data_IF_367428365374
#
_entry.id   IF_367428365374
#
_cell.length_a   1.000
_cell.length_b   1.000
_cell.length_c   1.000
_cell.angle_alpha   90.00
_cell.angle_beta   90.00
_cell.angle_gamma   90.00
#
_symmetry.space_group_name_H-M   'P 1'
#
loop_
_entity.id
_entity.type
_entity.pdbx_description
1 polymer ?
#
# COMPACT_ATOMS: atom_id res chain seq x y z
N UNK A 1 -4.39 -6.70 35.32
CA UNK A 1 -4.05 -5.81 34.71
C UNK A 1 -2.85 -6.47 33.73
N UNK A 2 -1.54 -6.69 34.44
CA UNK A 2 -0.58 -7.33 34.55
C UNK A 2 -0.52 -8.54 33.77
N UNK A 3 -1.65 -9.74 34.52
CA UNK A 3 -1.48 -11.12 34.30
C UNK A 3 -2.37 -11.63 32.93
N UNK A 4 -3.33 -10.70 32.61
CA UNK A 4 -4.08 -10.48 31.44
C UNK A 4 -2.89 -10.30 29.98
N UNK A 5 -1.96 -9.28 30.53
CA UNK A 5 -1.18 -9.20 29.51
C UNK A 5 -0.33 -9.87 29.49
N UNK A 6 0.46 -10.80 29.90
CA UNK A 6 1.29 -11.86 29.84
C UNK A 6 0.50 -12.48 28.60
N UNK A 7 -0.28 -13.17 28.33
CA UNK A 7 -0.82 -13.94 26.96
C UNK A 7 -1.44 -12.74 26.03
N UNK A 8 -1.76 -11.85 26.23
CA UNK A 8 -1.95 -10.70 25.24
C UNK A 8 -0.38 -10.13 24.41
N UNK A 9 0.42 -9.95 25.37
CA UNK A 9 1.80 -9.23 25.37
C UNK A 9 2.54 -10.19 23.76
N UNK A 10 2.16 -11.38 24.15
CA UNK A 10 2.94 -12.66 23.88
C UNK A 10 2.53 -12.78 22.44
N UNK A 11 1.10 -12.97 22.46
CA UNK A 11 0.36 -12.65 20.64
C UNK A 11 0.91 -11.63 20.25
N UNK A 12 0.96 -10.55 20.74
CA UNK A 12 0.92 -9.27 20.09
C UNK A 12 2.38 -9.17 19.94
N UNK A 13 3.72 -9.72 20.47
CA UNK A 13 4.93 -9.50 20.06
C UNK A 13 5.08 -10.42 18.83
N UNK A 14 4.52 -11.92 18.80
CA UNK A 14 4.45 -12.81 18.01
C UNK A 14 3.79 -12.39 16.87
N UNK A 15 2.67 -11.88 17.12
CA UNK A 15 2.22 -11.73 15.88
C UNK A 15 2.98 -10.29 15.14
N UNK A 16 3.45 -9.03 15.68
CA UNK A 16 4.47 -8.55 15.33
C UNK A 16 6.09 -9.00 14.62
N UNK A 17 6.97 -10.11 15.48
CA UNK A 17 7.73 -10.31 15.15
C UNK A 17 7.76 -11.49 13.86
N UNK A 18 5.70 -12.45 14.05
CA UNK A 18 5.79 -13.32 12.81
C UNK A 18 5.38 -12.26 11.65
N UNK A 19 4.18 -10.91 12.00
CA UNK A 19 4.19 -10.80 10.74
C UNK A 19 4.85 -10.29 9.75
N UNK A 20 5.08 -11.00 8.71
CA UNK A 20 5.96 -10.24 7.63
C UNK A 20 4.71 -9.43 6.71
N UNK A 21 5.18 -8.15 7.16
CA UNK A 21 4.17 -6.97 6.11
C UNK A 21 4.45 -6.67 4.50
N UNK A 22 3.79 -7.29 3.96
CA UNK A 22 4.33 -7.01 2.49
C UNK A 22 3.48 -5.97 1.61
N UNK A 23 4.04 -4.43 1.42
CA UNK A 23 4.26 -3.55 1.23
C UNK A 23 3.92 -3.63 -0.45
N UNK A 24 3.07 -3.43 -0.97
CA UNK A 24 2.58 -3.34 -2.52
C UNK A 24 1.83 -1.89 -2.69
N UNK A 25 2.87 -0.95 -3.90
CA UNK A 25 2.56 0.35 -4.14
C UNK A 25 1.95 -0.18 -5.83
N UNK A 26 0.92 0.65 -5.83
CA UNK A 26 0.49 0.42 -7.24
C UNK A 26 0.00 1.69 -7.92
N UNK A 27 0.53 1.44 -8.85
CA UNK A 27 1.04 3.10 -9.85
C UNK A 27 -0.20 3.18 -11.19
N UNK A 28 -1.13 3.84 -10.82
CA UNK A 28 -2.16 3.98 -11.72
C UNK A 28 -2.13 5.44 -12.74
N UNK A 29 -1.78 4.87 -13.90
CA UNK A 29 -1.93 6.12 -14.90
C UNK A 29 -2.94 6.90 -15.08
N UNK A 30 -3.50 8.08 -14.83
CA UNK A 30 -4.46 8.58 -14.82
C UNK A 30 -4.68 10.17 -15.43
N UNK A 31 -3.83 9.45 -16.86
CA UNK A 31 -3.59 10.66 -17.93
C UNK A 31 -5.41 10.70 -18.57
N UNK A 32 -5.50 11.39 -19.73
CA UNK A 32 -6.63 12.04 -20.07
C UNK A 32 -7.01 10.74 -21.43
N UNK A 33 -6.47 9.53 -21.71
CA UNK A 33 -6.23 9.02 -22.49
C UNK A 33 -6.90 7.72 -21.97
N UNK A 34 -6.89 7.37 -20.42
CA UNK A 34 -7.37 6.72 -19.17
C UNK A 34 -8.85 6.59 -18.94
N UNK A 35 -9.37 8.38 -19.68
CA UNK A 35 -10.44 8.79 -18.83
C UNK A 35 -11.45 8.04 -19.65
N UNK A 36 -12.91 7.18 -19.17
CA UNK A 36 -14.12 6.42 -19.43
C UNK A 36 -13.82 5.25 -19.48
N UNK A 37 -13.97 4.69 -20.22
CA UNK A 37 -13.73 2.58 -20.36
C UNK A 37 -12.61 2.14 -19.83
N UNK A 38 -11.35 2.79 -19.77
CA UNK A 38 -10.38 1.90 -19.45
C UNK A 38 -10.04 2.36 -17.97
N UNK A 39 -10.39 3.59 -17.32
CA UNK A 39 -9.86 3.87 -15.56
C UNK A 39 -11.16 2.98 -15.03
N UNK A 40 -12.28 2.58 -15.53
CA UNK A 40 -13.88 1.90 -14.97
C UNK A 40 -13.15 0.69 -14.66
N UNK A 41 -12.41 0.30 -15.79
CA UNK A 41 -12.00 -1.49 -15.98
C UNK A 41 -11.12 -0.96 -15.01
N UNK A 42 -9.76 -0.27 -14.90
CA UNK A 42 -9.09 -0.38 -13.29
C UNK A 42 -9.77 -0.50 -12.11
N UNK A 43 -10.80 0.80 -12.15
CA UNK A 43 -11.29 0.53 -10.71
C UNK A 43 -12.38 -0.44 -10.68
N UNK A 44 -12.72 -1.64 -11.10
CA UNK A 44 -13.31 -2.94 -11.38
C UNK A 44 -12.18 -3.83 -10.83
N UNK A 45 -11.24 -4.01 -11.25
CA UNK A 45 -9.81 -4.86 -11.60
C UNK A 45 -9.74 -4.80 -9.83
N UNK A 46 -9.22 -3.66 -9.59
CA UNK A 46 -8.87 -3.46 -7.78
C UNK A 46 -9.77 -3.84 -6.98
N UNK A 47 -10.98 -3.49 -7.23
CA UNK A 47 -11.88 -3.64 -6.59
C UNK A 47 -12.40 -5.20 -6.16
N UNK A 48 -11.86 -5.92 -7.30
CA UNK A 48 -12.01 -7.44 -7.32
C UNK A 48 -10.53 -7.97 -6.62
N UNK A 49 -9.76 -7.78 -7.26
CA UNK A 49 -8.34 -7.79 -6.29
C UNK A 49 -8.68 -7.92 -5.00
N UNK A 50 -8.73 -6.84 -4.23
CA UNK A 50 -8.74 -6.33 -3.19
C UNK A 50 -9.96 -7.07 -2.36
N UNK A 51 -10.96 -7.39 -3.07
CA UNK A 51 -11.75 -8.17 -2.42
C UNK A 51 -11.43 -10.00 -2.34
N UNK A 52 -10.47 -10.59 -3.82
CA UNK A 52 -9.92 -11.38 -3.93
C UNK A 52 -9.01 -11.99 -2.37
N UNK A 53 -8.06 -10.88 -2.06
CA UNK A 53 -6.91 -10.69 -1.19
C UNK A 53 -7.76 -10.74 0.66
N UNK A 54 -9.01 -10.22 0.07
CA UNK A 54 -9.52 -10.33 1.97
C UNK A 54 -10.26 -12.01 2.29
N UNK A 55 -10.06 -12.42 1.20
CA UNK A 55 -10.76 -13.80 1.18
C UNK A 55 -9.31 -14.34 2.29
N UNK A 56 -8.30 -14.73 1.54
CA UNK A 56 -7.30 -15.09 1.92
C UNK A 56 -6.75 -14.24 3.31
N UNK A 57 -6.67 -15.32 4.45
CA UNK A 57 -6.33 -14.67 5.56
C UNK A 57 -4.44 -14.39 6.21
N UNK A 58 -4.05 -15.42 4.93
CA UNK A 58 -2.31 -14.65 5.28
C UNK A 58 -2.44 -13.29 4.44
N UNK A 59 -2.79 -12.80 3.09
CA UNK A 59 -2.50 -11.87 2.56
C UNK A 59 -3.81 -10.82 3.57
N UNK A 60 -5.08 -11.15 4.48
CA UNK A 60 -5.68 -10.08 5.08
C UNK A 60 -4.46 -9.55 6.28
N UNK A 61 -3.64 -10.33 6.17
CA UNK A 61 -2.37 -10.31 7.79
C UNK A 61 -1.70 -9.55 7.58
N UNK A 62 -0.68 -9.50 6.14
CA UNK A 62 0.39 -9.46 5.54
C UNK A 62 0.03 -8.47 5.01
N UNK A 63 -0.60 -7.50 3.21
CA UNK A 63 -0.80 -7.12 3.12
C UNK A 63 -1.13 -5.80 3.52
N UNK A 64 -0.40 -4.78 3.15
CA UNK A 64 -0.40 -3.32 2.52
C UNK A 64 -0.50 -2.97 1.64
N UNK A 65 -1.29 -1.69 1.33
CA UNK A 65 -1.53 -1.89 0.05
C UNK A 65 -1.30 0.31 -0.26
N UNK A 66 -0.74 1.00 -0.91
CA UNK A 66 -0.61 2.10 -1.38
C UNK A 66 -1.06 1.99 -3.26
N UNK A 67 -1.93 3.58 -3.01
CA UNK A 67 -2.14 3.74 -4.34
C UNK A 67 -1.71 5.21 -4.78
N UNK A 68 -0.87 5.32 -6.14
CA UNK A 68 -0.34 6.59 -6.52
C UNK A 68 -1.31 6.55 -7.96
N UNK A 69 -1.98 7.80 -8.16
CA UNK A 69 -1.68 8.19 -9.34
C UNK A 69 -0.64 9.04 -10.39
N UNK A 70 -0.73 8.91 -11.06
CA UNK A 70 -0.03 10.02 -12.14
C UNK A 70 -0.42 10.30 -13.17
N UNK A 71 -0.32 11.33 -13.71
CA UNK A 71 -0.61 12.11 -15.10
C UNK A 71 0.28 13.52 -15.32
N UNK A 72 -0.05 14.58 -15.19
CA UNK A 72 0.61 15.96 -15.29
C UNK A 72 1.02 15.85 -13.94
N UNK A 73 0.36 15.63 -12.87
CA UNK A 73 0.54 15.77 -11.04
C UNK A 73 0.79 13.90 -10.70
N UNK A 74 1.51 13.76 -9.66
CA UNK A 74 1.69 13.17 -9.12
C UNK A 74 1.17 12.58 -7.75
N UNK A 75 0.30 11.60 -7.23
CA UNK A 75 -0.07 12.07 -5.98
C UNK A 75 -0.56 11.00 -5.46
N UNK A 76 -0.48 10.34 -4.11
CA UNK A 76 -0.20 9.00 -3.34
C UNK A 76 -1.40 9.46 -3.04
N UNK A 77 -2.88 8.94 -3.92
CA UNK A 77 -4.16 8.97 -2.94
C UNK A 77 -4.30 7.80 -2.07
N UNK A 78 -3.80 6.63 -1.95
CA UNK A 78 -3.90 6.17 -0.78
C UNK A 78 -2.42 5.90 0.04
N UNK A 79 -2.02 6.30 1.53
CA UNK A 79 -1.23 5.73 2.38
C UNK A 79 -1.14 4.91 2.18
N UNK A 80 0.24 4.29 2.44
CA UNK A 80 0.35 2.62 2.87
C UNK A 80 -0.82 2.27 4.16
N UNK A 81 -1.53 1.21 3.65
CA UNK A 81 -2.21 0.69 4.77
C UNK A 81 -2.84 -0.79 4.53
N UNK A 82 -3.23 -1.37 5.66
CA UNK A 82 -3.65 -2.47 5.87
C UNK A 82 -5.24 -3.05 5.50
N UNK A 83 -4.84 -4.21 4.37
CA UNK A 83 -5.77 -4.32 3.58
C UNK A 83 -7.06 -4.64 5.07
N UNK A 84 -7.51 -4.83 5.45
CA UNK A 84 -8.49 -5.05 6.82
C UNK A 84 -9.19 -3.65 7.00
N UNK A 85 -8.27 -2.13 7.01
CA UNK A 85 -8.98 -0.99 7.31
C UNK A 85 -9.07 -0.49 5.73
N UNK A 86 -8.78 -0.84 4.75
CA UNK A 86 -8.25 -0.29 2.94
C UNK A 86 -9.84 0.25 2.94
N UNK A 87 -10.12 1.17 2.08
CA UNK A 87 -10.98 1.33 1.60
C UNK A 87 -10.43 2.41 0.51
N UNK A 88 -10.81 1.76 -0.61
CA UNK A 88 -10.47 2.52 -2.36
C UNK A 88 -10.82 3.97 -2.41
N UNK A 89 -10.51 5.11 -2.16
CA UNK A 89 -10.30 6.20 -2.57
C UNK A 89 -11.06 6.19 -4.30
N UNK A 90 -11.56 7.58 -4.41
CA UNK A 90 -11.98 7.97 -5.49
C UNK A 90 -11.03 7.94 -6.48
N UNK A 91 -11.20 7.45 -7.73
CA UNK A 91 -9.78 7.56 -8.90
C UNK A 91 -11.02 8.60 -10.07
N UNK A 92 -9.99 9.69 -9.86
CA UNK A 92 -10.30 10.94 -10.93
C UNK A 92 -9.23 10.80 -12.51
N UNK A 93 -10.06 10.76 -13.41
CA UNK A 93 -8.89 11.50 -14.31
C UNK A 93 -9.22 13.22 -14.84
N UNK A 94 -8.27 14.00 -14.88
CA UNK A 94 -8.40 15.28 -16.11
C UNK A 94 -8.63 15.01 -17.19
N UNK A 95 -9.09 15.92 -17.93
CA UNK A 95 -9.83 15.91 -19.05
C UNK A 95 -8.23 15.95 -19.74
N UNK A 96 -7.00 16.36 -19.72
CA UNK A 96 -6.38 16.44 -20.67
C UNK A 96 -5.04 16.97 -19.72
N UNK A 97 -3.70 15.79 -20.64
CA UNK A 97 -2.59 15.87 -19.93
C UNK A 97 -1.35 15.34 -20.19
N UNK A 98 0.05 15.19 -20.05
CA UNK A 98 1.05 14.53 -20.17
C UNK A 98 1.28 13.71 -19.07
N UNK A 99 1.91 12.66 -19.50
CA UNK A 99 1.78 11.37 -18.45
C UNK A 99 2.91 11.37 -18.07
N UNK A 100 3.64 11.85 -16.58
CA UNK A 100 4.99 11.36 -15.30
C UNK A 100 5.33 10.46 -15.21
N UNK A 101 5.53 9.41 -15.83
CA UNK A 101 6.03 7.95 -14.77
C UNK A 101 7.08 7.96 -14.29
N UNK A 102 8.16 8.70 -14.79
CA UNK A 102 9.42 8.84 -13.73
C UNK A 102 8.97 9.83 -12.40
N UNK A 103 8.55 10.51 -12.40
CA UNK A 103 8.19 11.36 -11.13
C UNK A 103 6.90 10.50 -10.37
N UNK A 104 6.04 9.22 -11.04
CA UNK A 104 5.29 8.91 -9.92
C UNK A 104 6.43 7.34 -9.24
N UNK A 105 7.53 7.17 -10.03
CA UNK A 105 8.69 6.09 -9.64
C UNK A 105 9.36 6.86 -8.38
N UNK A 106 9.67 8.16 -8.57
CA UNK A 106 10.32 8.74 -7.97
C UNK A 106 9.32 8.46 -6.45
N UNK A 107 8.21 9.34 -6.42
CA UNK A 107 7.41 9.23 -5.31
C UNK A 107 7.44 7.95 -4.76
N UNK A 108 7.31 7.05 -5.50
CA UNK A 108 6.87 5.53 -5.22
C UNK A 108 8.38 5.50 -3.90
N UNK A 109 9.85 5.74 -4.67
CA UNK A 109 10.70 5.45 -3.91
C UNK A 109 10.97 6.25 -2.64
N UNK A 110 10.72 7.32 -2.35
CA UNK A 110 10.44 8.49 -1.54
C UNK A 110 9.05 7.51 -0.27
N UNK A 111 8.58 7.20 -1.08
CA UNK A 111 6.93 6.37 -0.27
C UNK A 111 7.46 5.22 0.45
N UNK A 112 8.32 4.46 -0.46
CA UNK A 112 8.36 3.49 0.09
C UNK A 112 9.64 3.92 1.37
N UNK A 113 10.71 4.27 0.98
CA UNK A 113 11.57 4.81 1.69
C UNK A 113 10.94 5.44 3.68
N UNK A 114 10.19 6.35 3.40
CA UNK A 114 9.58 6.88 4.35
C UNK A 114 8.62 5.68 5.50
N UNK A 115 7.94 5.14 4.60
CA UNK A 115 6.59 4.18 5.04
C UNK A 115 7.03 3.00 5.31
N UNK A 116 8.21 2.46 4.81
CA UNK A 116 8.50 0.72 5.33
C UNK A 116 10.12 1.03 6.07
N UNK A 117 10.86 2.04 5.43
CA UNK A 117 12.47 1.97 5.80
C UNK A 117 12.30 2.74 6.94
N UNK A 118 11.62 3.59 7.17
CA UNK A 118 11.31 4.42 8.65
C UNK A 118 10.69 3.98 9.72
N UNK A 119 9.76 3.15 9.34
CA UNK A 119 8.99 2.78 9.99
C UNK A 119 9.59 1.48 10.70
N UNK A 120 10.91 0.49 9.55
CA UNK A 120 11.54 -0.46 10.06
C UNK A 120 12.87 0.26 11.13
N UNK A 121 13.45 1.48 10.87
CA UNK A 121 14.38 1.86 11.32
C UNK A 121 14.12 2.33 12.89
N UNK A 122 12.55 2.16 13.28
CA UNK A 122 12.02 2.63 14.51
C UNK A 122 11.73 1.42 15.08
N UNK A 123 11.57 -0.08 14.14
CA UNK A 123 11.62 -1.44 14.69
C UNK A 123 13.27 -2.06 14.42
N UNK A 124 14.19 -1.52 14.20
CA UNK A 124 15.35 -1.84 14.00
C UNK A 124 16.37 -2.78 15.16
N UNK A 125 15.49 -2.05 16.25
CA UNK A 125 16.01 -3.60 17.41
C UNK A 125 15.82 -4.66 17.38
N UNK A 126 15.12 -5.18 16.22
CA UNK A 126 14.51 -6.40 16.08
C UNK A 126 14.96 -6.71 14.78
N UNK A 127 16.50 -6.95 14.52
CA UNK A 127 16.73 -7.99 13.31
C UNK A 127 15.87 -8.29 12.38
N UNK A 128 15.78 -7.55 11.13
CA UNK A 128 15.31 -7.86 9.95
C UNK A 128 16.17 -6.80 8.52
N UNK A 129 16.99 -7.79 8.02
CA UNK A 129 17.35 -7.10 7.07
C UNK A 129 16.45 -7.08 5.72
N UNK A 130 16.05 -5.80 4.93
CA UNK A 130 15.78 -5.81 3.73
C UNK A 130 16.46 -4.91 3.55
N UNK A 131 17.99 -5.59 2.47
CA UNK A 131 18.33 -4.33 2.06
C UNK A 131 18.00 -4.40 0.49
N UNK A 132 16.97 -3.70 0.04
CA UNK A 132 17.05 -3.87 -1.69
C UNK A 132 17.84 -2.28 -1.44
N UNK A 133 19.06 -3.21 -2.21
CA UNK A 133 20.09 -2.18 -3.24
C UNK A 133 19.54 -1.82 -4.44
#
# INVERSE_FOLDING_TARGET
>A
MVLFSKGIIYNLIFKQIMSRRLPVYILIDTSGSMKGEPIESVKVGLSDMIASLRLDPYALETACISIITYDKDVKQILPLTELENLQLPEIVCPEAGPTHMGAALELLCQRYDAEVNMGYKSKKAIGCHYCLS
#
